data_IF_014547807471
#
_entry.id   IF_014547807471
#
_cell.length_a   1.000
_cell.length_b   1.000
_cell.length_c   1.000
_cell.angle_alpha   90.00
_cell.angle_beta   90.00
_cell.angle_gamma   90.00
#
_symmetry.space_group_name_H-M   'P 1'
#
loop_
_entity.id
_entity.type
_entity.pdbx_description
1 polymer ?
#
# COMPACT_ATOMS: atom_id res chain seq x y z
N UNK A 1 -14.08 -55.90 24.05
CA UNK A 1 -12.69 -56.51 24.04
C UNK A 1 -12.50 -56.36 22.13
N UNK A 2 -11.72 -55.60 22.13
CA UNK A 2 -10.84 -55.58 20.64
C UNK A 2 -11.81 -56.14 19.40
N UNK A 3 -12.50 -55.07 18.68
CA UNK A 3 -11.94 -54.81 16.83
C UNK A 3 -11.29 -54.13 16.30
N UNK A 4 -9.94 -54.15 16.19
CA UNK A 4 -9.28 -53.67 15.43
C UNK A 4 -9.49 -53.48 13.65
N UNK A 5 -9.98 -52.48 12.99
CA UNK A 5 -10.07 -51.87 11.75
C UNK A 5 -8.87 -51.21 11.26
N UNK A 6 -7.83 -51.64 10.43
CA UNK A 6 -6.63 -51.49 9.76
C UNK A 6 -6.70 -50.23 8.87
N UNK A 7 -5.77 -49.00 8.90
CA UNK A 7 -5.39 -48.29 7.90
C UNK A 7 -5.74 -47.38 6.74
N UNK A 8 -6.08 -46.12 6.90
CA UNK A 8 -6.03 -45.00 5.68
C UNK A 8 -4.94 -44.57 5.94
N UNK A 9 -4.07 -44.63 5.86
CA UNK A 9 -2.28 -43.23 5.55
C UNK A 9 -2.89 -42.97 4.57
N UNK A 10 -3.07 -41.80 4.18
CA UNK A 10 -3.43 -41.25 3.20
C UNK A 10 -2.09 -40.55 2.90
N UNK A 11 -1.57 -41.46 2.13
CA UNK A 11 0.05 -41.03 0.85
C UNK A 11 -0.20 -39.66 0.00
N UNK A 12 -0.05 -38.85 -0.23
CA UNK A 12 0.00 -37.85 -1.26
C UNK A 12 -0.92 -37.28 -1.46
N UNK A 13 -1.12 -35.92 -1.79
CA UNK A 13 -0.56 -34.55 -2.45
C UNK A 13 -0.18 -33.20 -1.59
N UNK A 14 1.23 -33.35 -0.92
CA UNK A 14 1.53 -32.01 -1.03
C UNK A 14 1.74 -31.01 -2.27
N UNK A 15 0.85 -30.70 -2.43
CA UNK A 15 0.70 -29.67 -3.72
C UNK A 15 1.26 -28.37 -3.04
N UNK A 16 2.30 -28.55 -2.51
CA UNK A 16 3.12 -27.70 -2.35
C UNK A 16 3.18 -26.44 -4.63
N UNK A 17 2.02 -25.90 -4.47
CA UNK A 17 1.78 -24.99 -5.54
C UNK A 17 3.27 -23.71 -4.42
N UNK A 18 4.40 -24.10 -4.45
CA UNK A 18 5.28 -22.74 -4.72
C UNK A 18 4.59 -21.57 -5.59
N UNK A 19 3.97 -20.74 -4.77
CA UNK A 19 3.56 -18.75 -5.23
C UNK A 19 4.93 -19.10 -5.92
N UNK A 20 5.11 -19.57 -7.43
CA UNK A 20 5.75 -18.81 -8.43
C UNK A 20 5.94 -17.71 -8.66
N UNK A 21 6.20 -16.33 -7.75
CA UNK A 21 6.03 -15.03 -8.15
C UNK A 21 7.45 -14.93 -9.09
N UNK A 22 6.64 -15.27 -10.90
CA UNK A 22 6.95 -14.54 -12.08
C UNK A 22 7.85 -12.95 -11.70
N UNK A 23 8.89 -13.22 -10.83
CA UNK A 23 9.88 -12.02 -11.31
C UNK A 23 10.35 -11.52 -12.95
N UNK A 24 9.88 -10.21 -12.75
CA UNK A 24 10.32 -9.45 -13.76
C UNK A 24 11.96 -9.74 -14.62
N UNK A 25 12.10 -9.59 -15.79
CA UNK A 25 13.56 -9.61 -16.12
C UNK A 25 14.17 -9.60 -15.69
N UNK A 26 14.89 -8.43 -14.49
CA UNK A 26 15.76 -8.47 -13.82
C UNK A 26 15.10 -8.73 -12.23
N UNK A 27 14.19 -9.25 -11.84
CA UNK A 27 13.56 -9.73 -10.05
C UNK A 27 12.74 -8.97 -9.67
N UNK A 28 12.58 -7.72 -10.18
CA UNK A 28 12.19 -6.76 -9.06
C UNK A 28 10.99 -6.96 -9.75
N UNK A 29 9.64 -6.32 -8.68
CA UNK A 29 8.31 -6.41 -9.06
C UNK A 29 8.02 -5.68 -9.56
N UNK A 30 6.63 -5.13 -10.25
CA UNK A 30 6.33 -3.71 -10.66
C UNK A 30 5.85 -2.98 -9.67
N UNK A 31 6.04 -1.71 -10.08
CA UNK A 31 5.51 -0.52 -9.14
C UNK A 31 4.30 0.28 -9.44
N UNK A 32 2.97 -0.08 -8.66
CA UNK A 32 1.54 1.12 -9.06
C UNK A 32 2.12 2.59 -8.16
N UNK A 33 2.04 3.27 -8.69
CA UNK A 33 1.58 4.90 -8.48
C UNK A 33 0.39 5.44 -8.10
N UNK A 34 0.26 5.85 -7.29
CA UNK A 34 -1.07 6.63 -7.00
C UNK A 34 -0.88 7.87 -6.92
N UNK A 35 -1.24 9.45 -7.06
CA UNK A 35 -1.13 10.63 -6.54
C UNK A 35 -1.75 11.33 -5.79
N UNK A 36 -1.03 12.25 -4.89
CA UNK A 36 -2.17 13.38 -4.15
C UNK A 36 -2.94 14.29 -5.06
N UNK A 37 -3.68 14.55 -4.06
CA UNK A 37 -4.78 15.43 -4.38
C UNK A 37 -4.39 16.77 -5.06
N UNK A 38 -5.12 16.56 -6.27
CA UNK A 38 -4.96 17.85 -7.27
C UNK A 38 -3.37 17.40 -7.92
N UNK A 39 -3.02 16.52 -7.91
CA UNK A 39 -1.97 15.91 -9.17
C UNK A 39 -2.71 14.81 -10.36
N UNK A 40 -1.78 14.47 -10.99
CA UNK A 40 -1.95 13.82 -11.75
C UNK A 40 -1.03 12.56 -12.43
N UNK A 41 -1.26 11.10 -12.97
CA UNK A 41 -0.83 10.62 -13.15
C UNK A 41 0.54 10.44 -13.73
N UNK A 42 0.68 12.23 -14.13
CA UNK A 42 1.73 11.87 -15.39
C UNK A 42 2.15 13.67 -15.85
N UNK A 43 2.45 14.29 -15.05
CA UNK A 43 2.76 15.54 -14.69
C UNK A 43 4.34 15.69 -14.92
N UNK A 44 4.88 15.72 -15.92
CA UNK A 44 6.58 15.63 -15.68
C UNK A 44 7.31 15.79 -14.54
N UNK A 45 6.67 17.10 -13.79
CA UNK A 45 7.75 17.87 -12.40
C UNK A 45 7.26 16.96 -11.28
N UNK A 46 5.78 16.09 -11.22
CA UNK A 46 5.60 15.82 -10.29
C UNK A 46 5.64 13.98 -10.13
N UNK A 47 4.56 13.38 -10.50
CA UNK A 47 4.41 11.76 -10.93
C UNK A 47 5.29 10.99 -11.83
N UNK A 48 5.63 11.93 -13.17
CA UNK A 48 6.05 11.86 -14.11
C UNK A 48 8.45 11.84 -13.98
N UNK A 49 8.51 13.04 -12.65
CA UNK A 49 9.86 13.09 -12.23
C UNK A 49 10.19 11.46 -11.63
N UNK A 50 9.01 11.12 -10.36
CA UNK A 50 9.44 10.18 -9.89
C UNK A 50 9.27 8.70 -10.51
N UNK A 51 8.21 8.49 -11.55
CA UNK A 51 8.28 7.39 -12.61
C UNK A 51 9.79 7.60 -13.16
N UNK A 52 10.45 8.39 -13.57
CA UNK A 52 11.48 8.38 -14.39
C UNK A 52 12.82 8.60 -13.08
N UNK A 53 12.91 8.82 -12.34
CA UNK A 53 13.66 8.48 -11.22
C UNK A 53 14.00 7.17 -10.64
N UNK A 54 12.94 6.35 -10.79
CA UNK A 54 12.47 4.81 -10.51
C UNK A 54 13.05 4.18 -11.46
N UNK A 55 12.47 4.58 -12.80
CA UNK A 55 12.92 3.70 -14.20
C UNK A 55 14.50 3.64 -14.17
N UNK A 56 15.11 5.09 -13.99
CA UNK A 56 16.45 4.97 -13.84
C UNK A 56 17.17 3.94 -13.11
N UNK A 57 17.17 4.00 -11.42
CA UNK A 57 17.51 3.30 -10.52
C UNK A 57 17.21 2.08 -10.03
N UNK A 58 15.93 1.43 -10.94
CA UNK A 58 15.57 0.06 -10.82
C UNK A 58 15.68 -0.43 -12.58
N UNK A 59 16.51 -0.82 -12.80
CA UNK A 59 16.37 -1.34 -14.67
C UNK A 59 15.41 -2.31 -14.84
N UNK A 60 14.85 -2.10 -15.94
CA UNK A 60 13.36 -3.27 -16.34
C UNK A 60 12.42 -3.21 -15.24
N UNK A 61 12.20 -2.38 -14.29
CA UNK A 61 11.10 -2.20 -13.44
C UNK A 61 9.98 -1.43 -14.43
N UNK A 62 8.68 -2.65 -14.44
CA UNK A 62 7.06 -1.76 -14.99
C UNK A 62 6.64 -0.89 -13.93
N UNK A 63 6.67 0.32 -14.35
CA UNK A 63 6.00 1.30 -13.61
C UNK A 63 4.41 1.99 -14.07
N UNK A 64 3.15 1.31 -13.26
CA UNK A 64 2.14 2.14 -13.41
C UNK A 64 1.49 3.10 -12.66
N UNK A 65 1.63 4.66 -13.37
CA UNK A 65 1.50 5.52 -12.49
C UNK A 65 -0.61 5.56 -12.72
N UNK A 66 -1.16 5.21 -11.73
CA UNK A 66 -2.77 5.33 -11.86
C UNK A 66 -3.19 6.79 -12.47
N UNK A 67 -3.96 6.52 -13.70
CA UNK A 67 -4.88 7.49 -13.94
C UNK A 67 -6.50 7.24 -13.79
N UNK A 68 -7.17 8.16 -13.51
CA UNK A 68 -8.76 7.50 -13.08
C UNK A 68 -9.12 8.66 -13.52
N UNK A 69 -10.00 8.13 -14.76
CA UNK A 69 -10.82 8.57 -15.74
C UNK A 69 -10.16 8.49 -17.09
N UNK A 70 -10.66 9.70 -17.92
CA UNK A 70 -10.17 9.66 -19.28
C UNK A 70 -8.85 10.36 -20.18
N UNK A 71 -8.14 11.47 -19.05
CA UNK A 71 -7.23 12.19 -19.30
C UNK A 71 -6.86 12.97 -18.05
N UNK A 72 -5.31 13.94 -18.75
CA UNK A 72 -4.84 14.31 -17.21
C UNK A 72 -5.45 15.18 -16.58
N UNK A 73 -6.78 16.08 -17.43
CA UNK A 73 -8.04 17.29 -16.71
C UNK A 73 -8.49 16.37 -15.86
N UNK A 74 -9.28 15.36 -16.03
CA UNK A 74 -10.13 14.71 -15.59
C UNK A 74 -9.50 13.67 -13.99
N UNK A 75 -8.75 13.17 -14.34
CA UNK A 75 -7.25 12.64 -13.30
C UNK A 75 -7.21 13.93 -12.30
N UNK A 76 -7.25 15.00 -12.37
CA UNK A 76 -6.29 16.12 -11.62
C UNK A 76 -8.31 16.36 -10.80
N UNK A 77 -9.10 16.71 -11.48
CA UNK A 77 -10.14 16.69 -10.76
C UNK A 77 -10.91 16.00 -10.04
N UNK A 78 -10.91 14.89 -10.60
CA UNK A 78 -11.06 13.59 -9.84
C UNK A 78 -10.25 13.13 -8.34
N UNK A 79 -9.14 13.71 -8.84
CA UNK A 79 -8.59 13.49 -6.95
C UNK A 79 -8.90 14.69 -6.24
N UNK A 80 -9.96 15.82 -6.25
CA UNK A 80 -10.78 16.46 -5.45
C UNK A 80 -12.06 15.91 -5.46
N UNK A 81 -12.85 15.89 -6.10
CA UNK A 81 -14.14 15.74 -6.47
C UNK A 81 -14.67 14.63 -6.43
N UNK A 82 -14.39 13.17 -7.24
CA UNK A 82 -14.78 12.53 -7.37
C UNK A 82 -15.17 11.24 -5.72
N UNK A 83 -15.68 10.36 -5.98
CA UNK A 83 -16.07 9.61 -4.18
C UNK A 83 -14.85 8.58 -4.30
N UNK A 84 -14.33 8.74 -3.12
CA UNK A 84 -12.86 7.36 -2.86
C UNK A 84 -13.41 5.93 -3.12
N UNK A 85 -14.82 6.03 -3.13
CA UNK A 85 -15.37 4.60 -3.07
C UNK A 85 -15.41 4.14 -4.49
N UNK A 86 -15.79 4.90 -5.22
CA UNK A 86 -15.31 4.71 -6.54
C UNK A 86 -13.99 5.19 -7.12
N UNK A 87 -13.05 5.84 -6.71
CA UNK A 87 -12.11 5.36 -7.68
C UNK A 87 -11.26 4.09 -7.25
N UNK A 88 -11.19 3.94 -5.73
CA UNK A 88 -11.05 2.61 -5.45
C UNK A 88 -11.29 1.38 -6.31
N UNK A 89 -12.77 1.25 -6.73
CA UNK A 89 -13.46 0.52 -7.48
C UNK A 89 -12.72 0.45 -9.15
N UNK A 90 -12.79 1.60 -9.46
CA UNK A 90 -11.79 1.43 -10.76
C UNK A 90 -9.85 1.38 -10.68
N UNK A 91 -9.70 1.71 -9.71
CA UNK A 91 -8.01 1.07 -9.74
C UNK A 91 -7.67 0.15 -9.29
N UNK A 92 -8.47 -0.57 -8.56
CA UNK A 92 -8.87 -2.35 -8.59
C UNK A 92 -9.04 -2.90 -9.85
N UNK A 93 -9.96 -2.62 -10.56
CA UNK A 93 -10.23 -2.87 -11.47
C UNK A 93 -9.16 -2.95 -12.78
N UNK A 94 -8.88 -1.99 -12.59
CA UNK A 94 -7.53 -1.43 -13.53
C UNK A 94 -5.92 -2.41 -13.17
N UNK A 95 -6.00 -2.81 -12.26
CA UNK A 95 -5.26 -3.22 -11.35
C UNK A 95 -5.44 -4.76 -11.74
N UNK A 96 -6.29 -5.01 -11.68
CA UNK A 96 -6.55 -7.00 -11.97
C UNK A 96 -6.97 -6.84 -13.52
N UNK A 97 -7.36 -6.21 -14.18
CA UNK A 97 -7.01 -6.16 -15.47
C UNK A 97 -4.99 -6.14 -16.56
N UNK A 98 -4.33 -5.49 -15.12
CA UNK A 98 -3.27 -5.27 -15.95
C UNK A 98 -2.57 -6.98 -15.88
N UNK A 99 -1.87 -7.54 -16.64
CA UNK A 99 -1.74 -8.63 -17.06
C UNK A 99 -0.39 -8.57 -16.10
N UNK A 100 0.55 -7.84 -16.31
CA UNK A 100 2.08 -7.61 -15.56
C UNK A 100 2.21 -7.32 -14.16
N UNK A 101 0.50 -7.18 -13.72
CA UNK A 101 0.63 -6.75 -11.73
C UNK A 101 -0.19 -8.72 -11.19
N UNK A 102 -0.53 -9.31 -12.41
CA UNK A 102 -1.41 -10.39 -11.45
C UNK A 102 -0.09 -10.83 -10.85
N UNK A 103 0.99 -11.14 -10.75
CA UNK A 103 2.44 -11.66 -9.65
C UNK A 103 2.71 -11.76 -8.42
N UNK A 104 2.00 -10.27 -8.18
CA UNK A 104 2.57 -9.04 -7.42
C UNK A 104 3.02 -7.64 -7.78
N UNK A 105 3.01 -6.54 -7.27
CA UNK A 105 3.46 -5.54 -6.97
C UNK A 105 3.50 -4.79 -5.76
N UNK A 106 4.39 -3.83 -5.92
CA UNK A 106 4.75 -3.06 -5.10
C UNK A 106 3.39 -1.48 -5.22
N UNK A 107 3.65 -0.75 -4.17
CA UNK A 107 2.34 0.33 -4.38
C UNK A 107 3.10 1.36 -3.38
N UNK A 108 2.92 2.71 -4.37
CA UNK A 108 3.13 3.92 -3.08
C UNK A 108 2.36 4.85 -3.35
N UNK A 109 1.87 5.37 -2.82
CA UNK A 109 0.99 6.63 -2.49
C UNK A 109 1.69 7.95 -2.06
N UNK A 110 1.00 8.36 -2.55
CA UNK A 110 1.52 10.33 -2.13
C UNK A 110 0.34 10.76 -1.83
N UNK A 111 0.59 11.77 -0.44
CA UNK A 111 -0.52 12.09 0.58
C UNK A 111 -1.56 10.92 0.50
N UNK A 112 -2.61 11.60 -0.14
CA UNK A 112 -4.16 10.96 -0.01
C UNK A 112 -3.84 9.76 -0.61
N UNK A 113 -3.02 10.04 -1.72
CA UNK A 113 -3.01 8.25 -2.54
C UNK A 113 -2.02 7.13 -1.83
N UNK A 114 -1.71 7.71 -0.42
CA UNK A 114 -1.43 6.49 0.14
C UNK A 114 -2.22 5.59 1.34
N UNK A 115 -3.43 6.59 1.77
CA UNK A 115 -4.58 5.91 2.05
C UNK A 115 -5.31 5.25 1.02
N UNK A 116 -5.20 5.70 -0.42
CA UNK A 116 -6.33 5.06 -1.83
C UNK A 116 -5.59 3.96 -1.38
N UNK A 117 -4.64 3.68 -1.37
CA UNK A 117 -3.47 2.65 -2.17
C UNK A 117 -3.73 1.23 -0.60
N UNK A 118 -3.58 1.94 0.58
CA UNK A 118 -3.92 1.26 1.83
C UNK A 118 -5.59 0.64 1.65
N UNK A 119 -6.58 1.04 1.41
CA UNK A 119 -7.84 0.97 1.11
C UNK A 119 -8.14 -0.52 0.00
N UNK A 120 -7.07 0.29 -1.37
CA UNK A 120 -7.11 -0.27 -2.25
C UNK A 120 -6.99 -2.09 -2.25
N UNK A 121 -5.56 -2.33 -1.24
CA UNK A 121 -5.31 -3.40 -0.58
C UNK A 121 -5.85 -4.16 0.36
N UNK A 122 -6.98 -3.55 1.16
CA UNK A 122 -7.62 -4.05 1.42
C UNK A 122 -8.51 -5.16 1.09
N UNK A 123 -9.36 -4.07 0.01
CA UNK A 123 -10.40 -4.28 -0.89
C UNK A 123 -10.36 -5.28 -1.76
N UNK A 124 -9.22 -5.55 -2.15
CA UNK A 124 -8.52 -6.30 -3.46
C UNK A 124 -8.89 -7.71 -2.97
N UNK A 125 -9.71 -8.51 -3.84
CA UNK A 125 -10.28 -9.67 -3.79
C UNK A 125 -11.04 -9.71 -2.87
N UNK A 126 -12.08 -8.69 -2.36
CA UNK A 126 -13.02 -8.80 -1.08
C UNK A 126 -14.37 -8.44 -1.73
N UNK A 127 -14.67 -10.44 -2.35
CA UNK A 127 -15.75 -10.67 -2.99
C UNK A 127 -16.78 -11.32 -2.18
N UNK A 128 -18.13 -10.73 -1.35
CA UNK A 128 -19.13 -11.64 -0.75
C UNK A 128 -19.88 -10.18 0.17
N UNK A 129 -20.33 -10.58 1.19
CA UNK A 129 -21.05 -9.78 2.40
C UNK A 129 -20.42 -8.97 3.13
N UNK A 130 -21.16 -7.74 3.87
CA UNK A 130 -19.86 -7.09 4.55
C UNK A 130 -19.52 -7.84 5.77
N UNK A 131 -19.73 -8.78 6.61
CA UNK A 131 -18.77 -9.83 8.11
C UNK A 131 -17.74 -9.93 7.10
N UNK A 132 -17.72 -10.39 5.94
CA UNK A 132 -17.23 -11.47 5.66
C UNK A 132 -15.60 -10.22 5.01
N UNK A 133 -16.28 -8.98 4.63
CA UNK A 133 -15.35 -8.21 3.94
C UNK A 133 -14.68 -7.60 4.98
N UNK A 134 -15.33 -7.44 6.28
CA UNK A 134 -14.35 -6.99 7.76
C UNK A 134 -13.11 -8.13 7.64
N UNK A 135 -13.44 -9.38 7.79
CA UNK A 135 -12.70 -9.90 8.41
C UNK A 135 -11.49 -10.30 6.88
N UNK A 136 -11.71 -9.99 5.54
CA UNK A 136 -10.92 -9.86 4.39
C UNK A 136 -9.87 -8.84 4.73
N UNK A 137 -10.10 -7.80 4.89
CA UNK A 137 -9.21 -6.28 5.11
C UNK A 137 -8.33 -6.24 5.98
N UNK A 138 -8.72 -6.99 6.80
CA UNK A 138 -7.07 -7.42 8.03
C UNK A 138 -5.99 -9.03 7.04
N UNK A 139 -6.97 -9.46 6.60
CA UNK A 139 -6.27 -10.77 5.67
C UNK A 139 -5.53 -10.11 5.43
N UNK A 140 -5.96 -9.14 3.96
CA UNK A 140 -5.47 -8.91 3.07
C UNK A 140 -4.19 -7.54 3.27
N UNK A 141 -4.39 -6.79 4.77
CA UNK A 141 -3.31 -5.75 4.89
C UNK A 141 -2.11 -6.69 5.24
N UNK A 142 -2.16 -7.69 5.95
CA UNK A 142 -1.42 -8.72 6.43
C UNK A 142 -0.65 -9.66 5.88
N UNK A 143 -0.77 -9.89 4.20
CA UNK A 143 -0.15 -10.20 2.96
C UNK A 143 0.95 -9.74 2.66
N UNK A 144 0.95 -7.90 3.11
CA UNK A 144 1.87 -7.32 2.78
C UNK A 144 3.06 -7.70 3.23
N UNK A 145 4.43 -7.32 2.31
CA UNK A 145 5.82 -8.05 3.05
C UNK A 145 6.53 -6.84 3.89
N UNK A 146 5.78 -5.30 3.32
CA UNK A 146 6.33 -4.35 4.07
C UNK A 146 5.33 -3.48 3.97
N UNK A 147 5.73 -2.50 4.88
CA UNK A 147 4.26 -1.53 5.56
C UNK A 147 4.81 -0.22 5.43
N UNK A 148 5.40 0.68 4.57
CA UNK A 148 6.44 1.62 4.70
C UNK A 148 5.26 2.93 4.90
N UNK A 149 5.91 4.23 6.02
CA UNK A 149 5.24 5.08 6.04
C UNK A 149 6.00 6.21 6.40
N UNK A 150 5.96 7.38 5.81
CA UNK A 150 7.14 8.43 5.30
C UNK A 150 6.55 9.14 6.44
N UNK A 151 6.96 10.22 7.12
CA UNK A 151 6.63 11.43 7.86
C UNK A 151 7.35 12.69 7.31
N UNK A 152 6.70 13.88 7.47
CA UNK A 152 7.47 14.99 6.80
C UNK A 152 7.27 15.93 8.07
N UNK A 153 8.45 16.62 8.68
CA UNK A 153 9.01 16.61 9.69
C UNK A 153 8.32 17.90 10.20
N UNK A 154 8.06 18.68 8.97
CA UNK A 154 7.91 20.46 9.05
C UNK A 154 6.63 20.36 8.40
N UNK A 155 6.10 19.28 8.15
CA UNK A 155 4.66 19.25 7.22
C UNK A 155 3.60 20.36 8.02
N UNK A 156 3.26 21.33 6.91
CA UNK A 156 2.13 22.36 6.99
C UNK A 156 0.86 21.78 6.50
N UNK A 157 0.55 21.10 5.74
CA UNK A 157 -0.46 20.78 4.88
C UNK A 157 -1.16 19.72 6.00
N UNK A 158 -0.75 18.68 6.56
CA UNK A 158 -1.39 17.41 7.21
C UNK A 158 -1.66 18.16 8.78
N UNK A 159 -2.82 17.76 9.23
CA UNK A 159 -2.98 18.25 10.56
C UNK A 159 -3.95 17.14 11.43
N UNK A 160 -3.74 16.64 12.33
CA UNK A 160 -2.13 16.16 12.59
C UNK A 160 -0.93 15.74 12.33
N UNK A 161 0.39 15.89 11.12
CA UNK A 161 1.09 15.42 11.11
C UNK A 161 1.41 14.05 11.70
N UNK A 162 0.79 13.62 12.81
CA UNK A 162 1.70 12.39 13.02
C UNK A 162 0.43 11.36 12.51
N UNK A 163 -1.01 11.76 11.53
CA UNK A 163 -1.55 11.24 11.16
C UNK A 163 -0.43 10.37 9.75
N UNK A 164 0.39 10.82 9.54
CA UNK A 164 1.29 10.24 8.50
C UNK A 164 1.82 8.45 8.91
N UNK A 165 1.91 8.34 10.52
CA UNK A 165 1.85 7.43 10.96
C UNK A 165 1.17 6.58 11.99
N UNK A 166 -0.20 6.73 11.42
CA UNK A 166 -1.51 6.11 12.28
C UNK A 166 -1.77 7.03 13.68
N UNK A 167 -1.05 7.91 14.15
CA UNK A 167 -1.26 8.64 14.96
C UNK A 167 -2.77 9.58 14.71
N UNK A 168 -3.11 10.16 16.14
CA UNK A 168 -4.46 11.03 15.64
C UNK A 168 -4.19 11.98 16.80
N UNK A 169 -5.48 12.55 17.38
CA UNK A 169 -5.79 13.26 18.43
C UNK A 169 -6.50 12.71 19.17
N UNK A 170 -6.07 12.54 20.50
CA UNK A 170 -6.74 11.67 21.75
C UNK A 170 -8.64 12.24 21.92
N UNK A 171 -9.25 11.13 21.45
CA UNK A 171 -10.98 11.53 21.12
C UNK A 171 -11.25 12.77 22.33
N UNK A 172 -12.37 13.58 21.57
CA UNK A 172 -13.03 14.62 22.51
C UNK A 172 -12.68 15.74 22.58
N UNK A 173 -11.24 16.10 21.97
CA UNK A 173 -10.38 17.27 21.63
C UNK A 173 -9.07 17.41 20.64
N UNK A 174 -8.64 18.44 20.25
CA UNK A 174 -7.49 18.59 19.35
C UNK A 174 -5.88 19.40 19.14
N UNK A 175 -5.41 18.69 20.66
CA UNK A 175 -4.10 18.70 21.33
C UNK A 175 -3.63 17.75 21.75
N UNK A 176 -3.91 16.90 22.51
CA UNK A 176 -2.79 15.89 22.93
C UNK A 176 -3.47 14.85 22.02
N UNK A 177 -2.07 14.27 21.40
CA UNK A 177 -2.25 12.98 20.35
C UNK A 177 -1.69 12.13 20.89
N UNK A 178 -2.36 10.74 20.37
CA UNK A 178 -1.67 9.34 20.33
C UNK A 178 -0.82 8.94 19.81
N UNK A 179 0.03 8.23 19.84
CA UNK A 179 0.38 7.34 18.73
C UNK A 179 -0.41 5.84 17.96
N UNK A 180 0.04 5.47 17.09
CA UNK A 180 -0.06 4.01 16.48
C UNK A 180 -0.81 3.14 17.52
N UNK A 181 0.42 2.70 18.38
CA UNK A 181 0.39 1.88 19.53
C UNK A 181 -0.28 1.68 20.55
N UNK A 182 -1.08 3.80 20.86
CA UNK A 182 -1.57 4.16 21.85
C UNK A 182 -2.93 3.61 21.67
N UNK A 183 -3.20 3.41 20.48
CA UNK A 183 -4.29 3.12 19.79
C UNK A 183 -5.21 2.14 19.99
N UNK A 184 -6.66 2.27 19.56
CA UNK A 184 -7.78 1.23 20.29
C UNK A 184 -7.22 0.16 18.72
N UNK A 185 -7.20 0.87 17.86
CA UNK A 185 -7.12 0.10 16.57
C UNK A 185 -5.70 -1.03 16.71
N UNK A 186 -4.67 -0.17 16.94
CA UNK A 186 -3.44 -1.82 17.45
C UNK A 186 -3.59 -2.48 18.52
N UNK A 187 -4.41 -1.94 20.35
CA UNK A 187 -4.44 -2.42 20.70
C UNK A 187 -5.14 -3.71 20.87
N UNK A 188 -6.05 -3.58 19.97
CA UNK A 188 -6.82 -4.76 19.82
C UNK A 188 -7.27 -5.15 18.49
N UNK A 189 -6.41 -4.59 17.35
CA UNK A 189 -5.46 -5.15 16.27
C UNK A 189 -7.05 -5.99 15.39
N UNK A 190 -7.41 -5.01 15.20
CA UNK A 190 -8.16 -4.52 14.04
C UNK A 190 -8.08 -4.70 12.95
N UNK A 191 -7.28 -4.36 12.62
CA UNK A 191 -6.79 -4.36 10.81
C UNK A 191 -5.36 -5.00 10.94
N UNK A 192 -4.95 -5.77 12.35
CA UNK A 192 -3.98 -6.86 12.00
C UNK A 192 -2.77 -5.95 12.44
N UNK A 193 -2.75 -4.38 12.30
CA UNK A 193 -0.86 -3.75 12.55
C UNK A 193 -0.15 -4.29 13.46
N UNK A 194 -0.83 -4.76 14.53
CA UNK A 194 0.20 -4.93 15.81
C UNK A 194 0.70 -6.32 15.32
N UNK A 195 0.27 -7.38 14.61
CA UNK A 195 0.95 -8.39 14.40
C UNK A 195 1.85 -8.30 12.84
N UNK A 196 1.70 -7.32 12.52
CA UNK A 196 2.81 -7.03 11.53
C UNK A 196 3.82 -5.85 11.94
N UNK A 197 3.34 -5.77 13.05
CA UNK A 197 4.96 -4.46 13.70
C UNK A 197 5.52 -5.64 14.39
N UNK A 198 4.90 -6.25 15.02
CA UNK A 198 5.47 -7.61 15.95
C UNK A 198 6.52 -8.51 14.93
N UNK A 199 5.80 -8.59 13.49
CA UNK A 199 6.96 -9.39 12.59
C UNK A 199 7.95 -8.28 11.93
N UNK A 200 8.05 -7.00 12.36
CA UNK A 200 8.91 -6.23 11.37
C UNK A 200 8.41 -5.69 10.16
N UNK A 201 7.44 -5.68 9.85
CA UNK A 201 6.30 -5.40 8.33
C UNK A 201 6.08 -3.59 8.36
N UNK A 202 6.65 -2.94 9.60
CA UNK A 202 5.92 -1.62 9.91
C UNK A 202 7.47 -0.83 9.70
N UNK A 203 7.98 -0.06 8.88
CA UNK A 203 8.92 0.81 8.87
C UNK A 203 8.08 2.63 9.06
N UNK A 204 8.22 3.11 10.28
CA UNK A 204 8.24 4.52 10.17
C UNK A 204 9.72 5.17 9.66
N UNK A 205 9.78 5.89 8.70
CA UNK A 205 10.75 6.84 8.58
C UNK A 205 10.12 8.67 8.24
N UNK A 206 11.17 9.45 8.79
CA UNK A 206 11.09 10.34 8.82
C UNK A 206 12.19 11.05 7.83
N UNK A 207 11.63 12.21 7.03
CA UNK A 207 12.77 13.62 6.49
C UNK A 207 12.54 14.89 6.81
N UNK A 208 13.00 15.61 6.64
CA UNK A 208 13.32 17.28 7.54
C UNK A 208 12.76 17.21 5.82
N UNK A 209 11.79 18.48 5.71
CA UNK A 209 11.24 18.73 4.61
C UNK A 209 9.25 19.17 5.05
N UNK A 210 8.68 20.19 4.44
CA UNK A 210 7.40 20.49 4.01
C UNK A 210 7.07 19.35 3.42
N UNK A 211 5.64 19.47 3.02
CA UNK A 211 4.81 18.53 2.70
C UNK A 211 5.08 17.54 1.41
N UNK A 212 5.64 16.66 1.00
CA UNK A 212 5.87 15.74 -0.19
C UNK A 212 7.42 16.61 -0.63
N UNK A 213 8.51 17.05 0.10
CA UNK A 213 9.14 17.64 0.18
C UNK A 213 10.78 17.03 0.52
N UNK A 214 11.34 16.06 -0.35
CA UNK A 214 12.12 15.22 -0.16
C UNK A 214 13.20 15.44 -1.34
N UNK A 215 14.77 15.35 -0.87
CA UNK A 215 15.65 14.90 -1.94
C UNK A 215 15.66 13.74 -2.78
N UNK A 216 16.38 13.73 -3.91
CA UNK A 216 16.43 12.31 -4.78
C UNK A 216 17.08 11.30 -4.16
N UNK A 217 18.09 11.95 -3.32
CA UNK A 217 19.31 11.50 -2.82
C UNK A 217 18.23 10.10 -1.39
N UNK A 218 17.78 11.10 -0.89
CA UNK A 218 16.85 10.50 0.36
C UNK A 218 15.77 9.14 -0.25
N UNK A 219 15.09 9.93 -1.08
CA UNK A 219 14.33 8.65 -2.25
C UNK A 219 14.89 7.22 -2.35
N UNK A 220 16.23 7.92 -3.31
CA UNK A 220 16.89 6.48 -3.96
C UNK A 220 17.57 6.21 -2.61
N UNK A 221 17.37 6.78 -1.48
CA UNK A 221 18.56 5.80 -0.23
C UNK A 221 17.60 4.89 1.01
N UNK A 222 16.27 5.67 0.77
CA UNK A 222 15.71 5.34 1.74
C UNK A 222 14.55 3.92 1.21
N UNK A 223 14.05 4.56 0.07
CA UNK A 223 12.72 4.16 -0.65
C UNK A 223 13.27 3.12 -1.83
N UNK A 224 14.07 3.57 -2.97
CA UNK A 224 14.33 2.48 -3.79
C UNK A 224 15.12 1.58 -3.27
N UNK A 225 16.37 2.07 -2.85
CA UNK A 225 17.09 0.80 -2.57
C UNK A 225 17.07 -0.44 -1.85
N UNK A 226 16.26 0.26 -0.64
CA UNK A 226 15.63 -0.72 0.34
C UNK A 226 14.65 -1.54 -0.02
N UNK A 227 13.37 -0.92 -0.39
CA UNK A 227 12.29 -1.67 -0.67
C UNK A 227 11.70 -1.99 -2.40
N UNK A 228 12.58 -1.65 -3.58
CA UNK A 228 12.56 -1.70 -5.09
C UNK A 228 13.04 -2.72 -5.23
N UNK A 229 14.53 -3.14 -5.36
CA UNK A 229 15.45 -3.66 -5.41
C UNK A 229 15.47 -5.04 -5.09
#
# INVERSE_FOLDING_TARGET
MELSIPLLLFTFVSLWCSLCTAKGVNGSLPLVIWHGMGDSCCNPLSMGSIKSLIEKHVPGIYVRSLMIGNNIVEDTYNGFLMNANKQIQEVCKKIQTDSKLKNGYNAIGFSQGGQFCQAGIMKLYSITNELEVKMSYKVNLQKLANFVMVMFNNDTMVQPKQTEWFGFYKPGQDKELYTLRQSTLYIEDRLGLRAMDSQGKLHFLSVDGDHLRFTEDWFIEKIINKFMK
#
